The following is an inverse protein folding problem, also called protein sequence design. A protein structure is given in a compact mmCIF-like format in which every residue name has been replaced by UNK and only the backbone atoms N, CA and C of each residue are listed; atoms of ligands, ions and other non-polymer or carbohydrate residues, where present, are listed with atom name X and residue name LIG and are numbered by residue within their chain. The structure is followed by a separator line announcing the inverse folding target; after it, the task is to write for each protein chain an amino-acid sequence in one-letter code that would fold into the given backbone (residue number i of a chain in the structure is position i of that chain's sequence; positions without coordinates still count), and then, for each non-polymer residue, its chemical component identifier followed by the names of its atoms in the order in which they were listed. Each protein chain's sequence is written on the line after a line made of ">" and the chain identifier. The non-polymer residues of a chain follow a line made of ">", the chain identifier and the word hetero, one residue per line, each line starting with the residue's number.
data_IF_860768840996
#
_entry.id   IF_860768840996
#
_cell.length_a   1.000
_cell.length_b   1.000
_cell.length_c   1.000
_cell.angle_alpha   90.00
_cell.angle_beta   90.00
_cell.angle_gamma   90.00
#
_symmetry.space_group_name_H-M   'P 1'
#
loop_
_entity.id
_entity.type
_entity.pdbx_description
1 polymer ?
#
# COMPACT_ATOMS: atom_id res chain seq x y z
N UNK A 1 -10.93 12.86 8.82
CA UNK A 1 -9.87 12.91 9.55
C UNK A 1 -8.79 13.78 9.91
N UNK A 2 -8.76 14.30 11.49
CA UNK A 2 -7.46 15.43 11.24
C UNK A 2 -6.46 14.73 11.07
N UNK A 3 -5.76 16.14 10.75
CA UNK A 3 -4.64 15.91 10.60
C UNK A 3 -3.23 14.74 11.17
N UNK A 4 -3.27 15.34 12.68
CA UNK A 4 -2.46 14.18 13.81
C UNK A 4 -3.68 12.89 13.70
N UNK A 5 -4.82 12.70 13.44
CA UNK A 5 -5.39 11.28 13.75
C UNK A 5 -4.92 10.68 12.54
N UNK A 6 -4.37 11.11 11.39
CA UNK A 6 -3.81 10.32 10.00
C UNK A 6 -2.47 10.04 10.63
N UNK A 7 -1.80 11.05 11.02
CA UNK A 7 -0.23 10.38 11.81
C UNK A 7 -0.16 9.21 12.88
N UNK A 8 -1.27 9.71 13.41
CA UNK A 8 -1.40 8.53 14.45
C UNK A 8 -1.92 6.85 13.41
N UNK A 9 -2.56 6.70 12.72
CA UNK A 9 -3.24 5.95 12.22
C UNK A 9 -2.32 5.25 11.43
N UNK A 10 -1.17 6.22 10.55
CA UNK A 10 -0.41 5.78 9.77
C UNK A 10 0.82 5.43 10.82
N UNK A 11 1.59 5.45 11.44
CA UNK A 11 2.52 5.09 12.67
C UNK A 11 1.83 3.66 13.06
N UNK A 12 0.39 3.52 13.53
CA UNK A 12 -0.29 2.51 13.65
C UNK A 12 0.23 1.44 12.72
N UNK A 13 -0.06 1.62 11.86
CA UNK A 13 -0.03 0.78 10.52
C UNK A 13 1.59 0.60 10.13
N UNK A 14 2.47 1.22 10.35
CA UNK A 14 3.83 1.14 10.57
C UNK A 14 4.24 -0.23 11.57
N UNK A 15 3.72 -0.03 13.18
CA UNK A 15 3.93 -0.98 14.46
C UNK A 15 3.25 -2.56 13.62
N UNK A 16 2.43 -2.49 12.69
CA UNK A 16 1.01 -3.30 12.63
C UNK A 16 2.31 -4.33 11.61
N UNK A 17 3.01 -3.45 10.91
CA UNK A 17 3.42 -4.09 9.13
C UNK A 17 5.04 -4.35 10.00
N UNK A 18 5.29 -3.93 10.80
CA UNK A 18 6.55 -4.47 11.33
C UNK A 18 6.59 -6.10 12.28
N UNK A 19 5.17 -6.13 12.77
CA UNK A 19 5.42 -7.04 13.79
C UNK A 19 4.39 -8.43 12.93
N UNK A 20 3.86 -7.88 11.38
CA UNK A 20 2.95 -9.33 10.83
C UNK A 20 3.99 -9.50 9.66
N UNK A 21 4.13 -9.03 9.33
CA UNK A 21 5.00 -9.40 8.07
C UNK A 21 6.49 -9.54 7.97
N UNK A 22 7.35 -10.44 7.59
CA UNK A 22 8.44 -11.09 8.09
C UNK A 22 9.66 -10.42 7.47
N UNK A 23 10.77 -10.01 8.34
CA UNK A 23 11.62 -9.00 7.22
C UNK A 23 11.99 -9.76 6.12
N UNK A 24 12.22 -8.86 5.04
CA UNK A 24 12.24 -9.57 3.64
C UNK A 24 11.56 -9.92 2.31
N UNK A 25 10.17 -9.65 3.12
CA UNK A 25 9.48 -9.86 2.28
C UNK A 25 9.50 -8.87 0.89
N UNK A 26 9.53 -9.76 -0.10
CA UNK A 26 9.07 -8.99 -1.13
C UNK A 26 7.82 -8.53 -2.05
N UNK A 27 7.24 -7.05 -1.59
CA UNK A 27 5.92 -6.69 -1.34
C UNK A 27 6.05 -5.27 -2.47
N UNK A 28 5.73 -5.29 -3.61
CA UNK A 28 5.68 -4.23 -4.27
C UNK A 28 4.68 -2.80 -4.08
N UNK A 29 3.49 -2.87 -2.67
CA UNK A 29 2.74 -2.29 -2.02
C UNK A 29 4.23 -1.27 -1.06
N UNK A 30 5.01 -2.14 -0.24
CA UNK A 30 6.31 -1.87 -0.05
C UNK A 30 6.90 -1.21 -0.09
N UNK A 31 7.77 -1.35 -1.57
CA UNK A 31 8.93 -0.57 -2.31
C UNK A 31 7.78 0.41 -2.93
N UNK A 32 6.70 1.03 -3.35
CA UNK A 32 5.80 2.42 -3.25
C UNK A 32 5.73 3.06 -2.32
N UNK A 33 5.26 2.43 -1.19
CA UNK A 33 5.50 3.41 -0.25
C UNK A 33 6.91 3.26 0.51
N UNK A 34 7.83 2.91 0.11
CA UNK A 34 9.54 3.54 0.36
C UNK A 34 9.44 4.48 -0.12
N UNK A 35 9.34 4.38 -2.11
CA UNK A 35 9.18 5.21 -2.69
C UNK A 35 8.37 6.89 -2.73
N UNK A 36 7.34 6.41 -2.22
CA UNK A 36 6.52 7.73 -2.00
C UNK A 36 7.10 8.71 -0.57
N UNK A 37 8.24 8.36 0.24
CA UNK A 37 9.15 9.39 1.26
C UNK A 37 7.76 9.80 2.25
N UNK A 38 7.26 9.17 2.27
CA UNK A 38 6.57 9.53 3.55
C UNK A 38 5.94 8.78 5.19
N UNK A 39 7.19 9.85 6.18
CA UNK A 39 6.98 8.92 7.62
C UNK A 39 5.73 9.69 8.08
N UNK A 40 5.41 8.56 9.45
CA UNK A 40 4.07 9.20 10.30
C UNK A 40 4.85 10.48 10.81
N UNK A 41 5.64 10.80 11.20
CA UNK A 41 6.16 12.10 11.70
C UNK A 41 6.39 13.29 11.20
N UNK A 42 5.77 12.99 9.60
CA UNK A 42 6.44 14.37 8.56
C UNK A 42 5.07 15.01 8.70
N UNK A 43 5.02 16.10 9.58
CA UNK A 43 4.72 17.26 9.95
C UNK A 43 4.06 17.77 8.67
N UNK A 44 4.94 17.96 7.34
CA UNK A 44 4.85 18.91 6.09
C UNK A 44 4.18 18.21 5.00
N UNK A 45 4.32 16.78 5.02
CA UNK A 45 3.72 16.26 4.34
C UNK A 45 1.97 16.51 4.11
N UNK A 46 0.79 15.87 3.32
CA UNK A 46 -0.19 16.45 2.79
C UNK A 46 -1.22 15.57 3.29
N UNK A 47 -1.99 15.51 3.74
CA UNK A 47 -3.31 14.67 4.29
C UNK A 47 -3.48 13.62 3.20
N UNK A 48 -3.35 14.03 2.01
CA UNK A 48 -3.22 12.51 0.74
C UNK A 48 -2.44 12.21 0.89
N UNK A 49 -1.00 12.27 0.62
CA UNK A 49 0.10 11.82 0.76
C UNK A 49 0.08 10.98 2.42
N UNK A 50 -0.29 11.08 3.28
CA UNK A 50 -0.39 10.21 4.71
C UNK A 50 -1.73 8.97 4.53
N UNK A 51 -2.64 9.48 3.72
CA UNK A 51 -3.82 8.36 3.32
C UNK A 51 -2.84 7.57 2.65
N UNK A 52 -2.08 8.03 1.29
CA UNK A 52 -2.10 6.80 0.21
C UNK A 52 -1.12 5.84 1.11
N UNK A 53 0.19 6.30 2.25
CA UNK A 53 0.92 5.68 2.46
C UNK A 53 0.13 4.38 3.76
N UNK A 54 -0.72 4.58 4.53
CA UNK A 54 -1.55 4.06 4.68
C UNK A 54 -2.27 2.93 4.21
N UNK A 55 -2.82 3.60 2.91
CA UNK A 55 -3.49 1.99 1.72
C UNK A 55 -2.20 1.37 1.10
N UNK A 56 -1.53 2.19 1.07
CA UNK A 56 0.42 1.48 0.91
C UNK A 56 0.35 0.13 1.29
N UNK A 57 0.45 0.25 2.97
CA UNK A 57 0.50 -0.53 3.88
C UNK A 57 -0.13 -1.60 4.59
N UNK A 58 -1.61 -1.12 4.24
CA UNK A 58 -2.74 -1.89 4.53
C UNK A 58 -2.60 -2.58 3.19
N UNK A 59 -2.26 -2.39 1.87
CA UNK A 59 -2.43 -3.62 0.96
C UNK A 59 -1.47 -4.81 0.81
N UNK A 60 -0.49 -4.17 1.76
CA UNK A 60 0.90 -5.16 1.30
C UNK A 60 0.42 -6.42 2.95
N UNK A 61 -0.01 -5.76 4.15
CA UNK A 61 -0.37 -6.69 4.67
C UNK A 61 -1.66 -7.17 4.34
N UNK A 62 -2.73 -7.34 3.43
CA UNK A 62 -3.75 -7.79 2.78
C UNK A 62 -2.84 -8.46 2.40
N UNK A 63 -2.73 -8.27 1.11
CA UNK A 63 -1.71 -9.48 0.38
C UNK A 63 -1.25 -10.78 1.07
N UNK A 64 0.03 -10.55 2.29
CA UNK A 64 0.56 -11.31 3.40
C UNK A 64 -0.46 -11.85 3.94
N UNK A 65 -1.69 -11.45 4.62
CA UNK A 65 -2.71 -12.38 5.16
C UNK A 65 -3.23 -13.03 4.33
N UNK A 66 -4.05 -12.75 3.14
CA UNK A 66 -4.22 -13.72 2.25
C UNK A 66 -3.87 -15.15 1.96
N UNK A 67 -2.60 -15.19 1.85
CA UNK A 67 -1.70 -16.13 1.88
C UNK A 67 -1.68 -17.01 2.85
N UNK A 68 -2.29 -16.63 4.23
CA UNK A 68 -2.05 -17.61 5.43
C UNK A 68 -4.02 -18.03 5.98
N UNK A 69 -4.56 -17.41 5.02
CA UNK A 69 -5.80 -17.04 5.93
C UNK A 69 -6.99 -16.92 4.36
N UNK A 70 -7.57 -17.87 4.02
CA UNK A 70 -8.36 -17.57 3.05
C UNK A 70 -9.47 -17.04 3.17
N UNK A 71 -10.04 -16.81 4.17
CA UNK A 71 -10.78 -15.74 4.74
C UNK A 71 -11.08 -14.32 4.15
N UNK A 72 -9.49 -14.13 4.07
CA UNK A 72 -9.31 -13.03 3.45
C UNK A 72 -9.84 -12.72 1.91
N UNK A 73 -10.11 -11.81 1.36
CA UNK A 73 -10.06 -11.78 0.01
C UNK A 73 -8.86 -11.18 -0.69
N UNK A 74 -8.60 -11.97 -2.30
CA UNK A 74 -7.53 -12.09 -2.76
C UNK A 74 -7.55 -10.63 -3.10
N UNK A 75 -8.30 -9.92 -3.78
CA UNK A 75 -9.02 -9.23 -4.22
C UNK A 75 -8.50 -7.33 -3.23
N UNK A 76 -8.52 -7.71 -1.63
CA UNK A 76 -8.41 -6.77 -1.14
C UNK A 76 -7.02 -5.79 -1.35
N UNK A 77 -6.15 -6.13 -1.05
CA UNK A 77 -4.92 -5.68 -1.25
C UNK A 77 -5.13 -4.99 -2.65
N UNK A 78 -5.43 -5.49 -3.85
CA UNK A 78 -5.45 -4.11 -5.25
C UNK A 78 -6.23 -3.61 -4.91
N UNK A 79 -7.72 -3.57 -3.96
CA UNK A 79 -8.78 -2.38 -3.55
C UNK A 79 -8.03 -1.68 -3.01
N UNK A 80 -7.43 -1.84 -1.65
CA UNK A 80 -6.37 -0.59 -1.04
C UNK A 80 -5.42 0.07 -2.12
N UNK A 81 -4.47 -0.59 -3.13
CA UNK A 81 -3.73 -0.11 -3.50
C UNK A 81 -4.29 1.10 -4.51
N UNK A 82 -5.46 0.75 -5.30
CA UNK A 82 -6.23 1.41 -5.64
C UNK A 82 -6.75 3.16 -5.20
N UNK A 83 -7.05 2.76 -4.29
CA UNK A 83 -7.64 4.03 -3.27
C UNK A 83 -5.82 4.00 -2.96
N UNK A 84 -4.99 3.82 -2.45
CA UNK A 84 -3.36 4.46 -2.66
C UNK A 84 -3.48 5.58 -3.61
N UNK A 85 -3.54 4.84 -5.07
CA UNK A 85 -3.35 5.81 -5.88
C UNK A 85 -4.26 6.82 -6.38
N UNK A 86 -5.51 6.73 -6.19
CA UNK A 86 -6.46 7.91 -6.02
C UNK A 86 -5.78 9.14 -5.43
N UNK A 87 -5.02 9.27 -4.16
CA UNK A 87 -4.51 10.27 -3.40
C UNK A 87 -3.52 10.56 -3.91
N UNK A 88 -2.46 9.40 -4.62
CA UNK A 88 -0.97 10.15 -5.22
C UNK A 88 -1.61 10.95 -6.77
N UNK A 89 -2.63 10.17 -7.46
CA UNK A 89 -2.50 10.94 -8.51
C UNK A 89 -3.42 12.39 -8.36
N UNK A 90 -3.83 12.66 -7.09
CA UNK A 90 -4.94 14.10 -7.21
C UNK A 90 -4.63 15.52 -7.19
N UNK A 91 -2.69 15.42 -6.97
CA UNK A 91 -1.82 16.41 -6.42
C UNK A 91 -0.55 16.61 -7.20
N UNK A 92 0.28 15.63 -8.36
CA UNK A 92 1.59 15.83 -8.21
C UNK A 92 2.26 15.07 -9.68
N UNK A 93 2.99 15.61 -10.36
CA UNK A 93 4.04 15.18 -11.18
C UNK A 93 5.32 14.38 -11.16
N UNK A 94 5.13 14.81 -9.32
CA UNK A 94 6.61 14.35 -8.57
C UNK A 94 6.74 13.07 -8.56
N UNK A 95 5.24 12.10 -8.82
CA UNK A 95 5.11 10.56 -8.48
C UNK A 95 4.93 10.25 -10.30
N UNK A 96 5.06 10.67 -11.18
CA UNK A 96 5.18 9.70 -12.28
C UNK A 96 5.66 8.57 -12.46
N UNK A 97 6.65 8.37 -11.26
CA UNK A 97 7.44 6.78 -11.64
C UNK A 97 6.46 5.67 -10.89
N UNK A 98 5.73 6.31 -9.82
CA UNK A 98 4.53 5.19 -9.55
C UNK A 98 3.38 5.03 -10.31
N UNK A 99 3.07 5.73 -11.20
CA UNK A 99 2.18 5.11 -12.15
C UNK A 99 2.64 3.64 -13.30
N UNK A 100 3.87 3.91 -13.22
CA UNK A 100 4.83 2.42 -14.32
C UNK A 100 4.42 1.40 -13.14
N UNK A 101 4.94 1.58 -12.07
CA UNK A 101 4.22 0.96 -10.56
C UNK A 101 3.14 0.30 -10.37
N UNK A 102 2.48 1.40 -10.82
CA UNK A 102 0.93 0.53 -11.12
C UNK A 102 0.00 -0.11 -11.33
N UNK A 103 0.73 -0.27 -12.67
CA UNK A 103 1.00 -0.94 -14.13
C UNK A 103 1.67 -2.15 -13.69
N UNK A 104 2.60 -2.18 -13.22
CA UNK A 104 3.21 -3.89 -12.93
C UNK A 104 2.48 -4.53 -11.81
N UNK A 105 1.79 -3.61 -11.03
CA UNK A 105 1.02 -4.40 -9.65
C UNK A 105 -0.16 -4.57 -10.74
N UNK A 106 -0.97 -4.30 -11.44
CA UNK A 106 -2.01 -4.64 -12.46
C UNK A 106 -1.85 -5.80 -13.13
N UNK A 107 -0.43 -5.83 -13.52
CA UNK A 107 0.44 -7.06 -14.30
C UNK A 107 0.29 -8.09 -13.13
N UNK A 108 1.09 -8.38 -11.99
CA UNK A 108 1.60 -9.12 -10.94
C UNK A 108 -0.15 -9.63 -10.50
N UNK A 109 -0.96 -9.13 -10.30
CA UNK A 109 -2.33 -9.48 -9.75
C UNK A 109 -3.11 -10.76 -10.98
N UNK A 110 -2.45 -10.39 -12.43
CA UNK A 110 -3.34 -10.88 -13.26
C UNK A 110 -1.95 -12.37 -13.36
N UNK A 111 -1.45 -12.60 -12.85
CA UNK A 111 -0.11 -13.77 -13.16
C UNK A 111 -1.00 -15.01 -12.49
N UNK A 112 -1.28 -13.97 -10.66
CA UNK A 112 -1.90 -15.29 -10.08
C UNK A 112 -3.34 -15.43 -10.03
N UNK A 113 -4.19 -14.72 -10.49
CA UNK A 113 -5.50 -15.68 -10.98
C UNK A 113 -5.37 -16.57 -12.03
N UNK A 114 -4.50 -16.46 -13.14
CA UNK A 114 -3.98 -17.67 -14.05
C UNK A 114 -3.13 -19.39 -13.03
N UNK A 115 -2.68 -19.22 -11.84
CA UNK A 115 -1.94 -20.53 -11.73
C UNK A 115 -3.43 -20.98 -10.49
N UNK A 116 -4.53 -19.91 -10.09
CA UNK A 116 -5.65 -20.73 -9.93
C UNK A 116 -6.86 -21.88 -10.46
N UNK A 117 -6.50 -21.95 -11.70
CA UNK A 117 -7.36 -22.35 -13.13
C UNK A 117 -6.89 -23.74 -13.54
N UNK A 118 -5.86 -24.25 -12.88
CA UNK A 118 -5.91 -26.08 -13.87
C UNK A 118 -5.57 -26.71 -12.61
#
# INVERSE_FOLDING_TARGET
>A
MHKEQLMELHQFFVHVFKEMVPEGRDCVYLKTYEELDVKPHHIHKLKTEQRAAIFLLAACLAEGLSERDNSIPENLSKRLSENAFKYINMQSEKYQNLKDVKNSIDVQCKRENVKNTV
#
